data_IF_430128440905
#
_entry.id   IF_430128440905
#
_cell.length_a   1.000
_cell.length_b   1.000
_cell.length_c   1.000
_cell.angle_alpha   90.00
_cell.angle_beta   90.00
_cell.angle_gamma   90.00
#
_symmetry.space_group_name_H-M   'P 1'
#
loop_
_entity.id
_entity.type
_entity.pdbx_description
1 polymer ?
#
# COMPACT_ATOMS: atom_id res chain seq x y z
N UNK A 1 -5.72 -18.10 12.31
CA UNK A 1 -4.36 -18.64 12.04
C UNK A 1 -3.88 -18.87 10.88
N UNK A 2 -4.93 -19.91 10.20
CA UNK A 2 -4.82 -20.09 8.64
C UNK A 2 -5.29 -19.14 7.47
N UNK A 3 -6.42 -18.33 7.96
CA UNK A 3 -7.11 -17.37 7.09
C UNK A 3 -6.09 -16.41 6.77
N UNK A 4 -4.98 -15.90 7.92
CA UNK A 4 -4.55 -14.91 7.83
C UNK A 4 -2.95 -15.25 6.83
N UNK A 5 -2.87 -16.41 7.00
CA UNK A 5 -1.80 -17.10 5.83
C UNK A 5 -1.76 -17.12 4.71
N UNK A 6 -3.14 -17.35 3.96
CA UNK A 6 -3.59 -17.73 3.04
C UNK A 6 -4.31 -15.95 2.35
N UNK A 7 -4.31 -15.22 3.35
CA UNK A 7 -4.79 -13.68 2.70
C UNK A 7 -3.94 -12.34 2.61
N UNK A 8 -2.55 -13.06 2.90
CA UNK A 8 -1.09 -12.44 2.80
C UNK A 8 -1.59 -11.85 1.07
N UNK A 9 -1.80 -10.17 1.14
CA UNK A 9 -1.83 -9.56 -0.11
C UNK A 9 -0.59 -9.79 -1.21
N UNK A 10 0.86 -9.51 -0.19
CA UNK A 10 1.87 -9.85 -0.78
C UNK A 10 2.69 -10.80 -1.37
N UNK A 11 1.75 -12.29 -0.57
CA UNK A 11 2.03 -13.53 -1.27
C UNK A 11 1.68 -13.93 -2.66
N UNK A 12 0.52 -13.26 -3.33
CA UNK A 12 0.27 -13.71 -4.23
C UNK A 12 0.12 -12.70 -5.73
N UNK A 13 0.56 -11.28 -5.14
CA UNK A 13 0.47 -10.19 -6.14
C UNK A 13 2.19 -10.73 -7.17
N UNK A 14 2.93 -10.54 -5.54
CA UNK A 14 4.22 -10.27 -6.87
C UNK A 14 4.85 -11.89 -8.09
N UNK A 15 4.72 -12.78 -7.09
CA UNK A 15 4.65 -13.97 -7.82
C UNK A 15 3.23 -13.68 -9.38
N UNK A 16 2.73 -13.88 -9.14
CA UNK A 16 1.05 -13.62 -9.67
C UNK A 16 1.55 -12.65 -11.38
N UNK A 17 2.23 -11.51 -11.11
CA UNK A 17 2.70 -10.48 -11.72
C UNK A 17 4.07 -11.02 -12.82
N UNK A 18 4.99 -11.50 -11.34
CA UNK A 18 6.57 -12.42 -12.17
C UNK A 18 6.02 -12.96 -13.12
N UNK A 19 5.41 -14.24 -12.94
CA UNK A 19 4.74 -15.39 -13.75
C UNK A 19 3.86 -14.85 -15.00
N UNK A 20 3.33 -14.44 -14.77
CA UNK A 20 2.24 -13.52 -16.16
C UNK A 20 2.97 -12.70 -17.21
N UNK A 21 4.38 -12.27 -16.44
CA UNK A 21 5.09 -11.20 -17.66
C UNK A 21 6.13 -12.37 -18.20
N UNK A 22 6.61 -12.99 -17.12
CA UNK A 22 8.07 -13.48 -17.91
C UNK A 22 8.00 -15.14 -18.21
N UNK A 23 7.08 -16.08 -17.85
CA UNK A 23 6.97 -17.34 -18.12
C UNK A 23 6.99 -17.76 -19.76
N UNK A 24 6.93 -16.88 -20.72
CA UNK A 24 7.82 -16.96 -22.11
C UNK A 24 9.02 -16.34 -21.91
N UNK A 25 9.59 -15.78 -20.81
CA UNK A 25 11.22 -15.11 -21.64
C UNK A 25 12.08 -15.68 -22.48
N UNK A 26 12.31 -15.32 -23.69
CA UNK A 26 13.34 -15.94 -24.06
C UNK A 26 14.48 -15.36 -23.82
N UNK A 27 15.03 -15.22 -22.61
CA UNK A 27 16.57 -15.16 -21.91
C UNK A 27 17.16 -13.53 -22.77
N UNK A 28 17.00 -13.05 -23.70
CA UNK A 28 17.21 -11.75 -24.00
C UNK A 28 17.44 -10.35 -22.75
N UNK A 29 18.09 -9.52 -23.06
CA UNK A 29 17.96 -8.23 -22.11
C UNK A 29 17.30 -7.29 -22.77
N UNK A 30 16.48 -6.66 -22.01
CA UNK A 30 15.36 -5.64 -22.09
C UNK A 30 15.84 -4.27 -22.37
N UNK A 31 15.40 -3.49 -23.05
CA UNK A 31 15.74 -2.15 -24.14
C UNK A 31 15.84 -1.02 -22.58
N UNK A 32 14.62 -1.30 -21.63
CA UNK A 32 14.28 -0.29 -20.41
C UNK A 32 13.62 -1.52 -19.54
N UNK A 33 14.09 -0.70 -18.04
CA UNK A 33 14.04 -1.46 -17.12
C UNK A 33 12.01 -1.16 -17.08
N UNK A 34 11.29 -2.03 -17.10
CA UNK A 34 9.41 -2.50 -16.74
C UNK A 34 9.39 -1.80 -15.73
N UNK A 35 8.36 -0.93 -15.23
CA UNK A 35 7.94 -0.40 -14.04
C UNK A 35 6.76 -1.53 -13.51
N UNK A 36 6.78 -2.50 -12.43
CA UNK A 36 5.90 -3.19 -11.90
C UNK A 36 4.38 -3.27 -12.24
N UNK A 37 4.05 -1.77 -12.51
CA UNK A 37 2.57 -1.49 -11.86
C UNK A 37 2.04 -0.96 -12.73
N UNK A 38 2.87 -0.49 -13.50
CA UNK A 38 2.26 0.54 -14.82
C UNK A 38 2.73 -0.32 -15.95
N UNK A 39 3.24 -1.38 -16.30
CA UNK A 39 3.16 -1.91 -16.91
C UNK A 39 2.46 -3.39 -17.19
N UNK A 40 1.63 -3.54 -16.18
CA UNK A 40 0.47 -3.99 -15.73
C UNK A 40 -0.79 -4.41 -17.43
N UNK A 41 -0.55 -5.87 -18.31
CA UNK A 41 -1.15 -5.92 -19.28
C UNK A 41 -2.61 -6.61 -18.94
N UNK A 42 -3.18 -6.56 -19.60
CA UNK A 42 -4.51 -7.30 -19.88
C UNK A 42 -4.25 -8.68 -19.05
N UNK A 43 -3.91 -9.54 -19.97
CA UNK A 43 -3.39 -11.02 -19.54
C UNK A 43 -3.06 -11.00 -17.80
N UNK A 44 -2.50 -10.00 -17.29
CA UNK A 44 -1.62 -10.10 -16.00
C UNK A 44 -3.08 -9.76 -15.29
N UNK A 45 -3.19 -8.67 -15.63
CA UNK A 45 -4.46 -8.00 -14.56
C UNK A 45 -5.53 -9.53 -14.71
N UNK A 46 -5.91 -9.93 -15.62
CA UNK A 46 -7.16 -11.08 -15.48
C UNK A 46 -6.57 -12.48 -14.93
N UNK A 47 -5.31 -12.54 -14.88
CA UNK A 47 -4.41 -13.65 -14.06
C UNK A 47 -4.63 -13.10 -12.63
N UNK A 48 -4.36 -12.51 -11.68
CA UNK A 48 -4.30 -11.56 -10.71
C UNK A 48 -5.74 -11.86 -10.36
N UNK A 49 -6.89 -11.58 -11.20
CA UNK A 49 -8.39 -11.48 -11.02
C UNK A 49 -9.05 -12.75 -10.36
N UNK A 50 -8.39 -14.04 -11.31
CA UNK A 50 -8.15 -15.09 -11.05
C UNK A 50 -7.72 -15.91 -9.89
N UNK A 51 -6.64 -15.57 -9.74
CA UNK A 51 -5.52 -16.11 -8.58
C UNK A 51 -6.73 -15.56 -7.34
N UNK A 52 -6.92 -14.07 -7.42
CA UNK A 52 -8.07 -13.28 -6.39
C UNK A 52 -9.22 -14.35 -6.00
N UNK A 53 -9.90 -14.55 -6.77
CA UNK A 53 -11.02 -15.32 -6.69
C UNK A 53 -10.86 -16.31 -6.01
N UNK A 54 -9.75 -17.41 -7.02
CA UNK A 54 -9.75 -18.72 -5.93
C UNK A 54 -9.34 -19.04 -4.42
N UNK A 55 -8.58 -17.59 -4.24
CA UNK A 55 -8.07 -17.38 -2.77
C UNK A 55 -9.31 -17.07 -2.00
N UNK A 56 -10.44 -16.71 -2.47
CA UNK A 56 -11.43 -15.68 -1.48
C UNK A 56 -11.24 -14.66 -1.10
N UNK A 57 -10.11 -13.28 -2.15
CA UNK A 57 -10.55 -12.02 -0.92
C UNK A 57 -11.23 -11.30 -1.58
N UNK A 58 -11.92 -10.46 -0.94
CA UNK A 58 -12.91 -9.70 -1.23
C UNK A 58 -12.47 -8.29 -0.43
N UNK A 59 -13.32 -7.11 -0.68
CA UNK A 59 -12.90 -5.97 -0.13
C UNK A 59 -13.31 -5.67 1.15
N UNK A 60 -12.74 -5.47 2.11
CA UNK A 60 -13.38 -5.24 3.65
C UNK A 60 -14.53 -4.23 3.40
N UNK A 61 -15.96 -5.07 3.82
CA UNK A 61 -17.24 -4.23 3.92
C UNK A 61 -17.78 -4.98 4.93
N UNK A 62 -18.95 -4.07 5.59
CA UNK A 62 -19.45 -4.18 6.86
C UNK A 62 -20.84 -4.28 6.20
N UNK A 63 -21.09 -5.37 6.76
CA UNK A 63 -23.10 -6.14 6.49
C UNK A 63 -23.52 -5.26 7.09
N UNK A 64 -24.47 -4.68 6.20
CA UNK A 64 -26.09 -3.72 6.83
C UNK A 64 -27.27 -4.60 7.13
N UNK A 65 -28.27 -3.92 8.00
CA UNK A 65 -29.48 -4.38 8.34
C UNK A 65 -30.14 -4.82 6.90
N UNK A 66 -30.13 -3.99 5.87
CA UNK A 66 -30.74 -4.49 4.70
C UNK A 66 -30.27 -5.55 4.04
N UNK A 67 -29.61 -6.26 4.38
CA UNK A 67 -28.49 -7.18 3.58
C UNK A 67 -27.55 -6.72 2.49
N UNK A 68 -27.17 -5.43 2.42
CA UNK A 68 -26.21 -4.26 1.47
C UNK A 68 -24.97 -4.50 2.36
N UNK A 69 -23.98 -3.86 1.26
CA UNK A 69 -22.64 -3.56 2.14
C UNK A 69 -22.32 -2.05 1.91
N UNK A 70 -21.69 -1.98 2.89
CA UNK A 70 -20.65 -0.82 2.71
C UNK A 70 -19.39 -1.14 3.10
N UNK A 71 -18.42 -0.16 2.88
CA UNK A 71 -16.93 -0.10 2.91
C UNK A 71 -16.52 0.02 4.68
N UNK A 72 -15.87 -1.27 4.93
CA UNK A 72 -15.38 -1.03 6.38
C UNK A 72 -13.66 -0.15 5.92
N UNK A 73 -14.02 1.31 6.40
CA UNK A 73 -12.62 1.84 6.44
C UNK A 73 -11.80 1.81 8.46
N UNK A 74 -12.46 1.04 9.10
CA UNK A 74 -11.64 0.78 9.51
C UNK A 74 -11.00 -0.95 10.05
N UNK A 75 -11.17 -1.44 8.58
CA UNK A 75 -10.42 -2.63 8.07
C UNK A 75 -8.61 -2.30 8.52
N UNK A 76 -8.10 -3.47 8.59
CA UNK A 76 -6.51 -3.05 8.35
C UNK A 76 -5.67 -2.81 7.40
N UNK A 77 -6.36 -3.07 6.12
CA UNK A 77 -6.35 -2.40 4.79
C UNK A 77 -6.03 -0.82 4.54
N UNK A 78 -6.76 -0.36 5.44
CA UNK A 78 -6.59 1.30 5.56
C UNK A 78 -6.02 1.25 6.83
N UNK A 79 -6.40 1.30 7.65
CA UNK A 79 -5.79 1.91 9.30
C UNK A 79 -4.18 1.55 9.01
N UNK A 80 -4.04 0.10 8.85
CA UNK A 80 -2.44 -0.23 8.95
C UNK A 80 -1.74 -0.13 7.86
N UNK A 81 -2.05 0.07 6.71
CA UNK A 81 -1.20 0.08 5.42
C UNK A 81 -0.91 1.41 5.50
N UNK A 82 -1.41 2.34 5.85
CA UNK A 82 -1.73 3.85 5.95
C UNK A 82 -0.69 4.37 7.14
N UNK A 83 -0.50 3.73 8.36
CA UNK A 83 0.03 4.06 9.39
C UNK A 83 0.83 3.36 9.33
N UNK A 84 1.23 2.59 9.13
CA UNK A 84 2.85 1.90 9.23
C UNK A 84 3.33 1.42 7.44
N UNK A 85 2.94 1.59 6.35
CA UNK A 85 3.52 1.73 4.95
C UNK A 85 3.62 2.84 4.63
N UNK A 86 2.47 3.70 3.97
CA UNK A 86 2.25 4.57 3.19
C UNK A 86 2.74 5.84 3.78
N UNK A 87 2.74 6.10 5.03
CA UNK A 87 2.54 6.82 5.75
C UNK A 87 4.21 7.23 6.29
N UNK A 88 4.92 6.16 6.32
CA UNK A 88 6.07 5.74 6.87
C UNK A 88 7.37 6.26 5.50
N UNK A 89 6.81 5.57 4.41
CA UNK A 89 7.60 5.65 3.28
C UNK A 89 7.52 7.37 2.58
N UNK A 90 6.05 7.80 2.62
CA UNK A 90 6.00 9.53 2.90
C UNK A 90 6.87 10.59 3.78
N UNK A 91 7.13 10.14 4.74
CA UNK A 91 7.71 10.56 5.46
C UNK A 91 9.66 10.62 5.53
N UNK A 92 10.12 9.56 4.58
CA UNK A 92 11.31 9.44 4.48
C UNK A 92 11.29 10.19 3.42
N UNK A 93 10.18 9.80 2.46
CA UNK A 93 10.62 10.73 0.92
C UNK A 93 10.69 12.25 1.12
N UNK A 94 9.86 12.82 2.18
CA UNK A 94 10.32 14.13 2.85
C UNK A 94 11.59 14.60 3.38
N UNK A 95 12.08 13.97 4.32
CA UNK A 95 13.63 13.50 4.46
C UNK A 95 14.75 14.09 3.77
N UNK A 96 14.49 13.22 2.74
CA UNK A 96 15.37 13.53 1.39
C UNK A 96 14.88 14.08 0.45
N UNK A 97 13.81 14.93 0.42
CA UNK A 97 13.57 15.77 -0.59
C UNK A 97 12.36 15.02 -2.14
N UNK A 98 12.44 14.06 -1.77
CA UNK A 98 11.45 13.32 -2.40
C UNK A 98 10.15 13.88 -3.09
N UNK A 99 9.88 14.21 -4.03
CA UNK A 99 8.30 14.56 -4.23
C UNK A 99 7.20 13.48 -4.40
N UNK A 100 6.39 13.62 -3.97
CA UNK A 100 5.33 12.22 -3.97
C UNK A 100 4.06 12.78 -3.66
N UNK A 101 3.65 13.87 -4.97
CA UNK A 101 2.34 13.88 -4.82
C UNK A 101 1.17 13.06 -5.23
N UNK A 102 0.96 11.81 -5.75
CA UNK A 102 0.13 11.08 -5.84
C UNK A 102 -0.01 10.34 -4.58
N UNK A 103 1.10 9.86 -3.52
CA UNK A 103 1.05 9.17 -2.50
C UNK A 103 0.26 10.53 -1.86
N UNK A 104 0.54 11.84 -1.27
CA UNK A 104 -0.10 13.11 -0.88
C UNK A 104 -1.43 12.99 -0.81
N UNK A 105 -2.11 12.40 -2.22
CA UNK A 105 -3.39 12.68 -2.02
C UNK A 105 -4.01 11.39 -1.87
N UNK A 106 -3.37 10.08 -2.20
CA UNK A 106 -3.85 9.61 -1.48
C UNK A 106 -4.18 9.27 0.10
N UNK A 107 -3.18 9.95 0.90
CA UNK A 107 -3.08 10.26 2.11
C UNK A 107 -4.21 10.82 2.91
N UNK A 108 -4.01 11.74 1.99
CA UNK A 108 -5.13 13.11 2.46
C UNK A 108 -6.82 12.36 2.00
N UNK A 109 -6.78 11.03 1.08
CA UNK A 109 -8.69 10.51 1.42
C UNK A 109 -8.54 9.58 2.43
N UNK A 110 -7.27 8.99 2.36
CA UNK A 110 -7.31 8.54 3.92
C UNK A 110 -7.58 8.63 4.73
N UNK A 111 -6.52 10.06 5.60
CA UNK A 111 -6.83 10.00 6.92
C UNK A 111 -8.71 10.82 7.06
N UNK A 112 -8.93 11.60 6.04
CA UNK A 112 -10.39 11.74 5.72
C UNK A 112 -11.56 10.73 6.57
N UNK A 113 -10.98 9.43 6.11
CA UNK A 113 -11.58 8.00 6.01
C UNK A 113 -11.90 7.50 7.15
N UNK A 114 -10.36 7.36 8.23
CA UNK A 114 -9.90 6.89 9.54
C UNK A 114 -10.63 8.29 10.90
N UNK A 115 -10.36 9.32 10.48
CA UNK A 115 -10.98 10.01 10.91
C UNK A 115 -9.66 10.24 11.81
N UNK A 116 -8.51 10.67 10.96
CA UNK A 116 -6.91 10.81 12.00
C UNK A 116 -6.11 12.08 10.87
N UNK A 117 -5.45 12.68 11.24
CA UNK A 117 -5.07 14.24 10.44
C UNK A 117 -3.64 13.68 10.73
N UNK A 118 -3.02 13.61 9.63
CA UNK A 118 -0.89 13.18 9.84
C UNK A 118 -0.63 14.32 8.72
N UNK A 119 -1.19 14.63 7.79
CA UNK A 119 -1.10 15.74 6.85
C UNK A 119 -1.56 16.72 7.10
N UNK A 120 -0.97 18.13 7.10
CA UNK A 120 -1.56 19.61 6.49
C UNK A 120 -1.50 19.80 4.82
N UNK A 121 -1.59 20.32 4.77
CA UNK A 121 -1.23 20.47 3.01
C UNK A 121 -0.84 19.00 2.89
N UNK A 122 1.33 19.87 2.57
CA UNK A 122 2.27 18.51 2.05
C UNK A 122 3.36 18.21 3.32
N UNK A 123 3.00 18.65 4.38
CA UNK A 123 4.00 18.31 5.39
C UNK A 123 3.06 17.71 6.75
N UNK A 124 3.66 16.70 7.25
CA UNK A 124 3.70 15.41 7.89
C UNK A 124 3.45 16.45 9.30
N UNK A 125 1.89 16.54 10.11
CA UNK A 125 2.12 16.67 11.48
C UNK A 125 2.57 15.89 12.60
N UNK A 126 2.60 16.40 13.88
CA UNK A 126 3.35 16.16 14.90
C UNK A 126 1.95 15.84 16.16
N UNK A 127 0.81 15.58 15.91
CA UNK A 127 -0.53 15.12 16.92
C UNK A 127 -0.56 13.89 16.84
N UNK A 128 -0.56 12.97 15.83
CA UNK A 128 -0.92 11.52 15.68
C UNK A 128 0.51 10.95 15.37
N UNK A 129 1.52 11.39 16.23
CA UNK A 129 2.88 10.30 15.48
C UNK A 129 3.35 9.65 16.46
N UNK A 130 2.24 9.79 17.34
CA UNK A 130 2.25 8.71 18.69
C UNK A 130 1.69 7.01 18.28
N UNK A 131 1.10 7.23 17.09
CA UNK A 131 -0.17 6.15 16.73
C UNK A 131 0.94 5.66 15.34
N UNK A 132 1.52 6.63 14.59
CA UNK A 132 2.41 5.80 13.69
C UNK A 132 3.28 4.92 13.43
N UNK A 133 4.02 4.97 12.79
CA UNK A 133 5.95 3.85 12.60
C UNK A 133 6.76 5.14 11.88
N UNK A 134 6.32 6.25 12.07
CA UNK A 134 7.26 7.11 11.05
C UNK A 134 8.31 7.26 11.82
N UNK A 135 9.58 7.42 11.56
CA UNK A 135 11.06 7.78 12.12
C UNK A 135 10.76 8.87 13.04
N UNK A 136 10.27 10.11 12.87
CA UNK A 136 9.80 11.12 13.66
C UNK A 136 9.41 11.17 14.83
N UNK A 137 8.37 9.81 15.37
CA UNK A 137 8.08 9.52 16.65
C UNK A 137 9.27 8.50 17.35
N UNK A 138 9.99 8.20 16.71
CA UNK A 138 11.39 7.54 17.56
C UNK A 138 12.32 8.63 18.14
N UNK A 139 12.19 10.12 17.27
CA UNK A 139 13.24 11.19 17.21
C UNK A 139 14.05 10.82 16.56
N UNK A 140 14.16 10.52 15.48
CA UNK A 140 14.33 10.33 13.64
C UNK A 140 14.26 11.00 13.15
N UNK A 141 14.91 12.30 12.80
CA UNK A 141 14.93 13.64 12.01
C UNK A 141 15.21 13.84 11.02
N UNK A 142 16.54 12.69 11.04
CA UNK A 142 17.75 13.42 9.73
C UNK A 142 17.34 11.72 9.00
N UNK A 143 18.03 11.56 7.69
CA UNK A 143 18.01 10.67 6.88
C UNK A 143 19.84 9.43 8.09
N UNK A 144 20.53 10.38 8.36
CA UNK A 144 21.90 9.88 9.21
C UNK A 144 21.49 9.30 10.02
N UNK A 145 20.65 9.22 10.93
CA UNK A 145 19.18 8.94 12.01
C UNK A 145 19.15 7.48 12.33
N UNK A 146 18.42 7.54 10.70
CA UNK A 146 18.02 6.14 10.21
C UNK A 146 18.56 5.08 9.41
N UNK A 147 19.59 5.77 9.08
CA UNK A 147 21.23 4.77 9.24
C UNK A 147 22.04 4.05 9.39
N UNK A 148 22.08 4.66 10.57
CA UNK A 148 22.79 4.02 12.40
C UNK A 148 22.13 2.58 12.35
#
# INVERSE_FOLDING_TARGET
MIEIILRSLNAFIHPTLMYARWKDWDGNALEHLPILYHDIEEYMAALLAKVSEEIGITYPMIKTETEKYIPDFKHRFLTEDVLFGLLVIRSIAEMVGVSTPCMGEVLTWCQQKICQEYLVGSKLITKNLATTRCPQRYGLITIAQILR
#
